data_IF_680366071952
#
_entry.id   IF_680366071952
#
_cell.length_a   1.000
_cell.length_b   1.000
_cell.length_c   1.000
_cell.angle_alpha   90.00
_cell.angle_beta   90.00
_cell.angle_gamma   90.00
#
_symmetry.space_group_name_H-M   'P 1'
#
loop_
_entity.id
_entity.type
_entity.pdbx_description
1 polymer ?
#
# COMPACT_ATOMS: atom_id res chain seq x y z
N UNK A 1 -9.54 -32.74 -4.92
CA UNK A 1 -9.19 -31.23 -4.07
C UNK A 1 -9.97 -30.67 -3.45
N UNK A 2 -11.65 -30.92 -3.65
CA UNK A 2 -12.29 -30.65 -2.90
C UNK A 2 -12.74 -29.65 -2.31
N UNK A 3 -12.22 -28.21 -2.93
CA UNK A 3 -12.02 -26.86 -2.44
C UNK A 3 -13.17 -26.06 -2.53
N UNK A 4 -13.67 -25.18 -1.63
CA UNK A 4 -15.11 -24.86 -1.41
C UNK A 4 -14.84 -23.15 -1.63
N UNK A 5 -13.17 -22.73 -1.48
CA UNK A 5 -12.73 -21.11 -1.38
C UNK A 5 -11.08 -21.27 -2.47
N UNK A 6 -11.43 -20.33 -3.10
CA UNK A 6 -10.14 -19.88 -3.65
C UNK A 6 -9.63 -18.25 -2.54
N UNK A 7 -8.29 -17.87 -3.36
CA UNK A 7 -7.43 -18.90 -3.79
C UNK A 7 -6.91 -19.31 -2.75
N UNK A 8 -5.87 -20.42 -3.34
CA UNK A 8 -5.51 -21.64 -2.66
C UNK A 8 -3.83 -22.30 -3.61
N UNK A 9 -3.12 -22.28 -2.69
CA UNK A 9 -1.56 -22.59 -3.03
C UNK A 9 -1.11 -23.94 -2.93
N UNK A 10 -0.72 -24.46 -3.74
CA UNK A 10 -0.83 -26.22 -3.79
C UNK A 10 1.36 -26.56 -4.44
N UNK A 11 1.58 -27.21 -3.31
CA UNK A 11 2.92 -28.22 -3.96
C UNK A 11 2.47 -29.83 -4.30
N UNK A 12 2.96 -29.96 -5.23
CA UNK A 12 2.64 -31.12 -5.63
C UNK A 12 4.19 -31.70 -5.60
N UNK A 13 4.98 -32.59 -5.12
CA UNK A 13 6.08 -33.18 -5.18
C UNK A 13 6.35 -34.19 -5.91
N UNK A 14 7.67 -34.82 -6.25
CA UNK A 14 7.76 -35.80 -7.92
C UNK A 14 7.53 -36.22 -8.01
N UNK A 15 7.54 -37.19 -6.56
CA UNK A 15 7.01 -38.85 -5.98
C UNK A 15 6.02 -38.15 -4.71
N UNK A 16 5.16 -39.63 -4.91
CA UNK A 16 4.42 -39.66 -4.12
C UNK A 16 2.62 -38.68 -4.10
N UNK A 17 1.75 -38.47 -2.89
CA UNK A 17 0.71 -37.63 -2.76
C UNK A 17 0.83 -36.39 -2.01
N UNK A 18 1.00 -35.42 -2.49
CA UNK A 18 0.68 -34.03 -1.35
C UNK A 18 0.74 -34.48 0.14
N UNK A 19 1.53 -33.84 0.74
CA UNK A 19 1.45 -33.81 2.16
C UNK A 19 0.15 -32.81 2.73
N UNK A 20 -0.05 -32.36 3.92
CA UNK A 20 -0.57 -31.36 4.54
C UNK A 20 -0.43 -30.12 4.44
N UNK A 21 1.20 -30.22 5.05
CA UNK A 21 2.17 -29.02 4.57
C UNK A 21 2.36 -29.06 3.28
N UNK A 22 2.08 -29.24 1.92
CA UNK A 22 2.12 -28.91 0.74
C UNK A 22 1.27 -27.85 0.15
N UNK A 23 0.20 -27.81 1.14
CA UNK A 23 -0.85 -26.69 1.18
C UNK A 23 -0.87 -25.50 1.67
N UNK A 24 -0.58 -24.35 1.01
CA UNK A 24 0.03 -23.34 1.85
C UNK A 24 -1.03 -22.24 2.65
N UNK A 25 -0.65 -22.22 4.32
CA UNK A 25 -2.11 -21.57 4.50
C UNK A 25 -1.87 -20.31 4.52
N UNK A 26 -2.92 -19.65 3.91
CA UNK A 26 -2.84 -18.63 3.31
C UNK A 26 -3.59 -17.45 4.46
N UNK A 27 -4.66 -18.37 5.42
CA UNK A 27 -5.32 -17.18 6.45
C UNK A 27 -4.39 -17.12 7.48
N UNK A 28 -3.59 -18.04 7.80
CA UNK A 28 -2.12 -17.65 8.76
C UNK A 28 -1.26 -16.89 8.55
N UNK A 29 -0.76 -17.17 7.33
CA UNK A 29 0.89 -16.30 6.96
C UNK A 29 0.24 -15.05 6.28
N UNK A 30 -0.88 -15.18 5.59
CA UNK A 30 -1.07 -13.73 4.26
C UNK A 30 -0.59 -14.31 2.93
N UNK A 31 -0.67 -13.44 2.31
CA UNK A 31 -0.81 -13.98 0.34
C UNK A 31 0.99 -13.07 0.42
N UNK A 32 1.81 -12.80 0.77
CA UNK A 32 2.94 -11.69 0.33
C UNK A 32 3.91 -12.75 -0.17
N UNK A 33 4.09 -12.25 -1.52
CA UNK A 33 5.56 -13.22 -2.14
C UNK A 33 6.53 -13.42 -1.37
N UNK A 34 6.92 -12.63 -0.37
CA UNK A 34 8.29 -13.25 0.41
C UNK A 34 7.83 -14.66 1.28
N UNK A 35 6.78 -14.73 1.89
CA UNK A 35 6.30 -15.63 2.38
C UNK A 35 6.10 -16.92 1.78
N UNK A 36 5.68 -16.64 0.39
CA UNK A 36 5.35 -17.71 -0.48
C UNK A 36 6.80 -18.58 -1.21
N UNK A 37 7.78 -17.44 -1.78
CA UNK A 37 9.06 -18.10 -2.21
C UNK A 37 10.13 -18.32 -0.97
N UNK A 38 9.83 -18.17 0.81
CA UNK A 38 9.83 -19.36 1.07
C UNK A 38 9.48 -20.34 2.03
N UNK A 39 8.07 -20.64 1.37
CA UNK A 39 7.30 -21.93 1.47
C UNK A 39 7.75 -22.89 0.55
N UNK A 40 8.46 -22.11 -0.80
CA UNK A 40 8.57 -23.21 -1.76
C UNK A 40 10.13 -23.33 -1.13
N UNK A 41 10.47 -22.53 -0.86
CA UNK A 41 11.74 -23.21 -0.32
C UNK A 41 12.12 -23.85 1.14
N UNK A 42 11.13 -24.02 2.21
CA UNK A 42 10.91 -24.74 3.12
C UNK A 42 10.83 -26.40 2.23
N UNK A 43 10.09 -26.21 1.03
CA UNK A 43 9.92 -27.55 0.28
C UNK A 43 10.17 -28.44 -0.72
N UNK A 44 11.12 -27.34 -1.39
CA UNK A 44 11.81 -27.84 -2.32
C UNK A 44 13.30 -27.74 -2.16
N UNK A 45 13.65 -26.80 -1.39
CA UNK A 45 15.42 -26.40 -1.01
C UNK A 45 15.36 -25.71 -2.41
N UNK A 46 14.67 -24.73 -2.81
CA UNK A 46 14.66 -24.03 -3.81
C UNK A 46 14.49 -22.34 -2.99
N UNK A 47 15.82 -21.71 -3.48
CA UNK A 47 15.34 -20.15 -2.93
C UNK A 47 14.97 -19.43 -4.25
N UNK A 48 13.99 -19.19 -4.28
CA UNK A 48 13.58 -18.20 -5.13
C UNK A 48 13.68 -16.47 -4.69
N UNK A 49 14.38 -15.47 -5.44
CA UNK A 49 14.39 -14.15 -5.02
C UNK A 49 13.56 -13.37 -5.51
N UNK A 50 12.53 -12.89 -4.35
CA UNK A 50 11.45 -11.77 -5.15
C UNK A 50 12.07 -10.79 -4.97
N UNK A 51 11.54 -10.11 -6.63
CA UNK A 51 12.31 -8.99 -6.80
C UNK A 51 11.23 -8.08 -6.81
N UNK A 52 10.83 -7.11 -6.35
CA UNK A 52 9.82 -5.79 -6.37
C UNK A 52 10.21 -4.97 -7.16
N UNK A 53 9.80 -3.90 -8.67
CA UNK A 53 10.17 -3.26 -9.17
C UNK A 53 10.15 -2.27 -8.43
N UNK A 54 11.34 -1.40 -9.16
CA UNK A 54 11.34 -0.34 -8.21
C UNK A 54 10.18 0.83 -8.32
N UNK A 55 9.67 1.25 -6.77
CA UNK A 55 8.42 2.09 -7.36
C UNK A 55 8.83 3.54 -7.23
N UNK A 56 9.23 3.84 -8.92
CA UNK A 56 9.28 4.98 -9.40
C UNK A 56 8.14 6.04 -9.78
N UNK A 57 6.86 5.81 -9.26
CA UNK A 57 5.85 6.62 -8.68
C UNK A 57 6.19 7.39 -7.83
N UNK A 58 6.83 7.29 -6.41
CA UNK A 58 7.37 8.24 -5.64
C UNK A 58 8.29 8.92 -5.94
N UNK A 59 9.37 8.94 -6.94
CA UNK A 59 10.48 9.51 -7.48
C UNK A 59 9.80 10.46 -8.89
N UNK A 60 9.02 9.92 -9.22
CA UNK A 60 8.16 10.78 -10.30
C UNK A 60 7.38 11.45 -9.51
N UNK A 61 6.49 11.82 -9.01
CA UNK A 61 5.87 12.39 -8.02
C UNK A 61 6.59 13.67 -7.57
N UNK A 62 7.97 13.45 -7.00
CA UNK A 62 8.85 14.25 -6.32
C UNK A 62 9.31 15.04 -7.26
N UNK A 63 10.13 14.57 -8.12
CA UNK A 63 10.00 15.28 -9.57
C UNK A 63 9.45 16.36 -9.73
N UNK A 64 7.92 15.98 -10.29
CA UNK A 64 6.66 16.74 -10.53
C UNK A 64 6.65 17.62 -9.99
N UNK A 65 7.10 17.75 -8.77
CA UNK A 65 6.56 18.84 -7.36
C UNK A 65 7.14 19.75 -7.54
N UNK A 66 8.52 19.51 -7.36
CA UNK A 66 9.93 20.30 -7.45
C UNK A 66 10.48 20.65 -8.71
N UNK A 67 10.14 20.20 -9.98
CA UNK A 67 9.79 21.03 -11.09
C UNK A 67 8.47 21.85 -10.97
N UNK A 68 7.28 21.60 -10.33
CA UNK A 68 6.15 23.01 -10.47
C UNK A 68 6.65 24.24 -9.82
N UNK A 69 7.06 23.10 -8.10
CA UNK A 69 7.24 24.48 -7.13
C UNK A 69 8.50 25.04 -8.07
N UNK A 70 9.49 24.84 -8.57
CA UNK A 70 10.85 26.03 -9.34
C UNK A 70 10.06 26.64 -10.45
N UNK A 71 8.92 26.25 -10.78
CA UNK A 71 8.43 26.98 -12.44
C UNK A 71 7.70 27.87 -11.77
N UNK A 72 6.39 27.84 -10.88
CA UNK A 72 5.85 28.78 -9.71
C UNK A 72 7.05 29.73 -9.32
N UNK A 73 8.27 29.03 -8.85
CA UNK A 73 8.48 30.74 -8.45
C UNK A 73 10.06 31.29 -9.19
N UNK A 74 9.80 30.22 -10.57
CA UNK A 74 10.61 31.64 -11.53
C UNK A 74 9.70 32.45 -11.63
N UNK A 75 8.47 32.08 -12.24
CA UNK A 75 7.41 32.85 -12.76
C UNK A 75 7.13 33.73 -12.34
N UNK A 76 6.74 33.60 -10.59
CA UNK A 76 6.82 34.62 -9.89
C UNK A 76 7.63 35.39 -9.21
N UNK A 77 9.16 35.20 -9.45
CA UNK A 77 10.39 35.67 -9.23
C UNK A 77 10.53 37.18 -8.69
N UNK A 78 9.13 37.96 -9.37
CA UNK A 78 9.55 39.53 -9.32
C UNK A 78 7.97 39.41 -7.98
N UNK A 79 7.55 38.81 -7.66
CA UNK A 79 5.88 39.10 -6.68
C UNK A 79 6.10 37.46 -5.99
N UNK A 80 6.88 37.64 -4.53
CA UNK A 80 7.16 36.88 -3.91
C UNK A 80 6.27 36.96 -2.40
N UNK A 81 5.22 37.65 -2.50
CA UNK A 81 4.79 38.21 -1.70
C UNK A 81 3.87 37.36 -1.48
N UNK A 82 3.39 36.36 -1.68
CA UNK A 82 3.00 35.13 -1.37
C UNK A 82 3.61 34.19 -0.23
N UNK A 83 5.11 34.26 -0.54
CA UNK A 83 5.80 33.53 0.70
C UNK A 83 6.28 34.34 2.00
N UNK A 84 5.62 35.85 1.66
CA UNK A 84 6.33 36.50 2.83
C UNK A 84 5.09 36.68 3.71
N UNK A 85 3.61 36.29 3.19
CA UNK A 85 2.41 37.06 3.45
C UNK A 85 2.10 35.46 5.12
N UNK A 86 2.37 36.26 6.62
CA UNK A 86 1.72 35.46 7.29
C UNK A 86 0.22 35.00 7.84
N UNK A 87 -0.12 35.41 6.72
CA UNK A 87 -1.60 35.15 6.85
C UNK A 87 -2.19 34.07 6.18
N UNK A 88 -1.23 33.78 5.05
CA UNK A 88 -1.26 32.40 4.57
C UNK A 88 -0.54 31.76 4.96
N UNK A 89 0.57 31.47 5.61
CA UNK A 89 1.13 30.58 6.45
C UNK A 89 0.05 30.41 7.63
N UNK A 90 -0.84 31.16 8.43
CA UNK A 90 -1.32 30.70 9.75
C UNK A 90 -2.40 30.15 8.96
N UNK A 91 -2.98 30.12 8.15
CA UNK A 91 -4.55 29.25 7.38
C UNK A 91 -3.31 28.01 7.10
N UNK A 92 -2.42 27.64 6.38
CA UNK A 92 -1.92 26.17 6.15
C UNK A 92 -1.41 25.72 7.30
N UNK A 93 -1.22 26.53 8.07
CA UNK A 93 -0.83 25.71 9.41
C UNK A 93 -2.03 25.38 10.30
N UNK A 94 -3.36 25.78 10.12
CA UNK A 94 -4.60 25.58 10.96
C UNK A 94 -4.97 24.02 10.62
N UNK A 95 -4.81 24.24 8.55
CA UNK A 95 -5.21 23.25 8.18
C UNK A 95 -4.83 22.47 8.22
N UNK A 96 -3.02 22.20 8.52
CA UNK A 96 -2.29 21.13 9.02
C UNK A 96 -3.05 20.66 10.52
N UNK A 97 -3.12 21.08 11.56
CA UNK A 97 -3.53 20.69 12.87
C UNK A 97 -4.49 20.19 12.66
N UNK A 98 -5.86 20.74 12.27
CA UNK A 98 -6.95 20.42 11.84
C UNK A 98 -7.02 18.96 10.94
N UNK A 99 -6.49 18.87 10.72
CA UNK A 99 -6.37 17.91 9.44
C UNK A 99 -5.75 16.24 10.46
N UNK A 100 -4.82 16.65 11.29
CA UNK A 100 -3.92 16.10 12.44
C UNK A 100 -4.65 15.59 13.43
N UNK A 101 -5.44 16.28 14.09
CA UNK A 101 -6.45 15.67 14.97
C UNK A 101 -8.03 15.47 14.64
N UNK A 102 -8.74 15.39 12.90
CA UNK A 102 -9.84 15.23 12.80
C UNK A 102 -9.64 13.65 12.38
N UNK A 103 -8.31 12.81 12.85
CA UNK A 103 -8.21 11.40 12.89
C UNK A 103 -8.06 10.41 11.60
N UNK A 104 -7.18 11.71 10.57
CA UNK A 104 -7.02 11.15 9.58
C UNK A 104 -5.66 10.41 9.51
N UNK A 105 -4.65 10.28 10.76
CA UNK A 105 -3.86 8.95 10.98
C UNK A 105 -4.93 8.15 11.45
N UNK A 106 -5.31 7.79 12.09
CA UNK A 106 -6.38 7.12 12.27
C UNK A 106 -7.24 6.28 11.38
N UNK A 107 -7.55 6.96 10.38
CA UNK A 107 -8.01 6.41 9.15
C UNK A 107 -6.92 5.62 7.94
N UNK A 108 -5.93 6.56 8.22
CA UNK A 108 -4.41 6.29 7.37
C UNK A 108 -4.16 4.71 8.16
N UNK A 109 -3.81 4.66 9.57
CA UNK A 109 -3.17 3.44 10.19
C UNK A 109 -4.25 2.22 10.15
N UNK A 110 -5.23 2.12 9.87
CA UNK A 110 -6.69 1.35 10.61
C UNK A 110 -7.28 1.03 9.56
N UNK A 111 -7.28 2.04 8.27
CA UNK A 111 -8.37 1.54 6.82
C UNK A 111 -9.29 1.06 6.81
N UNK A 112 -10.06 1.48 8.40
CA UNK A 112 -11.83 1.25 8.14
C UNK A 112 -12.08 1.26 7.10
N UNK A 113 -12.94 0.37 6.88
CA UNK A 113 -14.21 0.57 5.67
C UNK A 113 -14.97 1.45 5.23
N UNK A 114 -14.47 2.53 4.57
CA UNK A 114 -15.64 3.89 4.43
C UNK A 114 -17.42 3.49 3.98
N UNK A 115 -17.64 2.49 3.55
CA UNK A 115 -18.60 2.61 3.28
C UNK A 115 -18.76 0.63 4.17
N UNK A 116 -20.00 0.58 5.01
CA UNK A 116 -20.54 -1.31 5.75
C UNK A 116 -21.46 -1.55 4.76
N UNK A 117 -21.28 -2.35 3.79
CA UNK A 117 -22.81 -2.94 2.75
C UNK A 117 -23.85 -3.09 4.00
N UNK A 118 -24.80 -2.83 3.71
CA UNK A 118 -25.79 -3.60 4.63
C UNK A 118 -26.27 -5.55 4.04
N UNK A 119 -25.68 -6.16 4.90
CA UNK A 119 -26.03 -7.89 4.70
C UNK A 119 -27.12 -8.10 4.17
N UNK A 120 -28.00 -7.34 4.45
CA UNK A 120 -29.81 -7.57 4.22
C UNK A 120 -30.24 -6.78 2.86
N UNK A 121 -29.48 -5.91 2.30
CA UNK A 121 -30.34 -5.10 1.20
C UNK A 121 -28.66 -4.81 0.07
N UNK A 122 -27.89 -4.93 0.51
CA UNK A 122 -27.18 -4.97 -0.33
C UNK A 122 -26.21 -3.69 -1.14
N UNK A 123 -27.17 -2.58 -0.55
CA UNK A 123 -27.21 -0.97 -0.70
C UNK A 123 -25.63 -0.77 0.60
N UNK A 124 -25.13 0.61 -0.49
CA UNK A 124 -23.72 0.78 -0.10
C UNK A 124 -24.43 2.53 0.96
#
# INVERSE_FOLDING_TARGET
LNMNSAPTFMHFPAKGKPKRADTFDLQRIGFASEQLAKWIADRTDVQIRVFRPPNYSGTIALALLVSLVGGLLYLRRNNLEFIYNKTGWAMAALCVVFAMTSGQMWNHIRGPPYAHKNPQNGQV
#
